data_IF_124025595427
#
_entry.id   IF_124025595427
#
_cell.length_a   1.000
_cell.length_b   1.000
_cell.length_c   1.000
_cell.angle_alpha   90.00
_cell.angle_beta   90.00
_cell.angle_gamma   90.00
#
_symmetry.space_group_name_H-M   'P 1'
#
loop_
_entity.id
_entity.type
_entity.pdbx_description
1 polymer ?
#
# COMPACT_ATOMS: atom_id res chain seq x y z
N UNK A 1 -33.10 -5.02 -27.84
CA UNK A 1 -34.40 -5.51 -27.08
C UNK A 1 -32.91 -6.39 -26.52
N UNK A 2 -32.90 -6.98 -25.61
CA UNK A 2 -32.28 -8.18 -25.16
C UNK A 2 -32.74 -9.55 -25.80
N UNK A 3 -32.16 -10.31 -25.91
CA UNK A 3 -33.25 -12.12 -26.49
C UNK A 3 -33.59 -12.39 -24.91
N UNK A 4 -34.63 -12.53 -24.37
CA UNK A 4 -34.72 -13.37 -23.33
C UNK A 4 -34.56 -14.73 -23.89
N UNK A 5 -34.12 -15.46 -22.99
CA UNK A 5 -34.08 -17.42 -22.90
C UNK A 5 -34.75 -17.63 -21.57
N UNK A 6 -35.56 -19.15 -22.23
CA UNK A 6 -36.35 -19.35 -21.57
C UNK A 6 -35.77 -20.96 -20.36
N UNK A 7 -35.43 -21.05 -18.87
CA UNK A 7 -34.97 -21.74 -18.64
C UNK A 7 -36.11 -22.11 -17.77
N UNK A 8 -35.65 -23.70 -17.84
CA UNK A 8 -36.72 -24.53 -17.07
C UNK A 8 -36.65 -25.16 -15.68
N UNK A 9 -37.14 -24.88 -14.72
CA UNK A 9 -37.24 -25.02 -13.14
C UNK A 9 -38.33 -25.81 -12.99
N UNK A 10 -37.67 -26.97 -11.73
CA UNK A 10 -38.59 -27.31 -11.01
C UNK A 10 -39.62 -26.02 -10.39
N UNK A 11 -41.32 -26.35 -10.23
CA UNK A 11 -42.20 -25.64 -9.78
C UNK A 11 -41.61 -25.23 -8.45
N UNK A 12 -41.44 -26.12 -7.34
CA UNK A 12 -40.71 -25.47 -6.17
C UNK A 12 -39.52 -24.54 -5.78
N UNK A 13 -38.77 -24.85 -6.83
CA UNK A 13 -37.74 -23.62 -7.09
C UNK A 13 -37.86 -22.50 -7.74
N UNK A 14 -38.72 -22.71 -8.74
CA UNK A 14 -38.93 -21.12 -9.15
C UNK A 14 -40.00 -20.55 -8.29
N UNK A 15 -41.08 -21.16 -7.55
CA UNK A 15 -41.82 -20.48 -6.65
C UNK A 15 -40.76 -19.86 -5.24
N UNK A 16 -39.88 -20.05 -4.72
CA UNK A 16 -38.94 -19.86 -3.76
C UNK A 16 -37.88 -18.42 -4.33
N UNK A 17 -37.31 -18.52 -6.10
CA UNK A 17 -36.73 -17.65 -6.56
C UNK A 17 -37.44 -16.82 -6.74
N UNK A 18 -38.96 -16.93 -7.09
CA UNK A 18 -39.88 -15.70 -7.47
C UNK A 18 -40.11 -15.17 -5.85
N UNK A 19 -40.22 -15.63 -4.80
CA UNK A 19 -40.74 -14.67 -3.48
C UNK A 19 -39.59 -14.36 -3.17
N UNK A 20 -37.94 -15.18 -3.63
CA UNK A 20 -36.67 -14.31 -2.99
C UNK A 20 -36.49 -12.74 -4.22
N UNK A 21 -36.82 -12.88 -5.28
CA UNK A 21 -36.52 -11.98 -6.33
C UNK A 21 -37.21 -11.05 -6.00
N UNK A 22 -39.12 -10.76 -5.74
CA UNK A 22 -39.91 -9.92 -5.67
C UNK A 22 -39.61 -8.97 -4.03
N UNK A 23 -39.17 -9.56 -3.14
CA UNK A 23 -38.79 -9.35 -1.97
C UNK A 23 -37.52 -8.43 -1.86
N UNK A 24 -36.27 -8.71 -2.88
CA UNK A 24 -35.39 -7.99 -2.48
C UNK A 24 -34.29 -7.15 -4.02
N UNK A 25 -35.12 -7.14 -4.91
CA UNK A 25 -35.33 -6.50 -6.31
C UNK A 25 -36.32 -6.13 -7.42
N UNK A 26 -36.16 -5.57 -8.09
CA UNK A 26 -37.17 -5.21 -9.23
C UNK A 26 -37.33 -6.06 -10.09
N UNK A 27 -36.17 -6.94 -11.09
CA UNK A 27 -36.56 -7.77 -11.65
C UNK A 27 -35.78 -9.38 -11.48
N UNK A 28 -36.55 -10.17 -12.37
CA UNK A 28 -35.82 -11.48 -12.16
C UNK A 28 -34.56 -11.89 -12.76
N UNK A 29 -34.31 -10.75 -13.57
CA UNK A 29 -32.78 -11.22 -14.39
C UNK A 29 -31.83 -10.48 -13.49
N UNK A 30 -32.64 -9.22 -13.09
CA UNK A 30 -31.59 -8.42 -11.99
C UNK A 30 -31.57 -9.86 -10.69
N UNK A 31 -32.38 -10.42 -10.38
CA UNK A 31 -32.38 -10.80 -9.11
C UNK A 31 -31.21 -12.24 -9.20
N UNK A 32 -31.29 -12.99 -10.67
CA UNK A 32 -29.93 -14.00 -11.01
C UNK A 32 -28.70 -13.28 -11.22
N UNK A 33 -28.59 -12.25 -11.75
CA UNK A 33 -27.32 -11.50 -12.43
C UNK A 33 -26.63 -11.42 -10.63
N UNK A 34 -27.13 -10.30 -10.03
CA UNK A 34 -26.94 -9.91 -8.83
C UNK A 34 -26.16 -11.65 -7.99
N UNK A 35 -27.11 -12.57 -8.20
CA UNK A 35 -26.85 -13.75 -7.66
C UNK A 35 -25.35 -14.63 -7.99
N UNK A 36 -25.02 -14.36 -9.51
CA UNK A 36 -24.01 -15.13 -10.30
C UNK A 36 -22.90 -13.83 -9.85
N UNK A 37 -23.28 -12.67 -9.39
CA UNK A 37 -22.01 -11.88 -9.35
C UNK A 37 -21.40 -11.84 -8.14
N UNK A 38 -22.24 -12.39 -7.23
CA UNK A 38 -22.02 -12.77 -5.89
C UNK A 38 -21.00 -13.98 -5.30
N UNK A 39 -21.33 -14.91 -5.99
CA UNK A 39 -20.65 -16.00 -5.72
C UNK A 39 -19.42 -15.53 -6.82
N UNK A 40 -19.64 -15.08 -7.39
CA UNK A 40 -18.37 -15.02 -8.59
C UNK A 40 -17.27 -14.26 -8.34
N UNK A 41 -17.34 -12.86 -7.48
CA UNK A 41 -16.79 -12.05 -7.37
C UNK A 41 -16.35 -12.40 -5.81
N UNK A 42 -17.13 -12.99 -4.58
CA UNK A 42 -16.53 -13.69 -3.74
C UNK A 42 -15.69 -14.32 -3.65
N UNK A 43 -15.58 -15.25 -5.01
CA UNK A 43 -15.32 -16.42 -4.54
C UNK A 43 -15.68 -17.90 -3.77
N UNK A 44 -16.94 -17.70 -3.46
CA UNK A 44 -17.80 -18.52 -2.82
C UNK A 44 -18.30 -19.56 -3.39
N UNK A 45 -18.13 -20.98 -2.87
CA UNK A 45 -19.14 -21.71 -4.02
C UNK A 45 -20.38 -21.74 -2.78
N UNK A 46 -21.36 -22.23 -3.71
CA UNK A 46 -22.99 -21.93 -3.92
C UNK A 46 -23.10 -23.45 -2.83
N UNK A 47 -22.22 -24.39 -2.75
CA UNK A 47 -22.67 -25.66 -2.38
C UNK A 47 -21.78 -25.70 -0.73
N UNK A 48 -21.08 -24.41 -0.70
CA UNK A 48 -20.56 -24.03 0.95
C UNK A 48 -21.63 -23.82 1.78
N UNK A 49 -21.85 -24.26 2.95
CA UNK A 49 -22.30 -23.52 4.07
C UNK A 49 -21.73 -22.32 5.13
N UNK A 50 -21.95 -21.33 4.55
CA UNK A 50 -21.14 -20.38 5.18
C UNK A 50 -22.41 -20.55 6.22
N UNK A 51 -21.16 -20.51 7.76
CA UNK A 51 -22.18 -20.76 8.75
C UNK A 51 -23.06 -19.89 9.58
N UNK A 52 -23.80 -19.55 10.44
CA UNK A 52 -24.92 -18.41 10.71
C UNK A 52 -25.01 -17.52 10.77
N UNK A 53 -23.89 -16.96 10.57
CA UNK A 53 -23.86 -15.36 9.64
C UNK A 53 -21.91 -15.06 9.32
N UNK A 54 -21.71 -14.67 8.29
CA UNK A 54 -20.15 -13.89 8.00
C UNK A 54 -20.11 -13.78 9.10
N UNK A 55 -20.76 -12.52 10.16
CA UNK A 55 -19.97 -11.92 11.28
C UNK A 55 -19.80 -13.02 11.94
N UNK A 56 -19.46 -14.19 12.54
CA UNK A 56 -19.40 -15.06 12.93
C UNK A 56 -17.61 -15.51 12.40
N UNK A 57 -17.71 -15.44 11.46
CA UNK A 57 -16.10 -15.66 10.65
C UNK A 57 -15.31 -14.29 10.22
N UNK A 58 -15.83 -13.41 10.60
CA UNK A 58 -15.09 -11.97 11.07
C UNK A 58 -14.64 -11.82 12.15
N UNK A 59 -15.71 -12.52 13.36
CA UNK A 59 -14.99 -12.39 14.30
C UNK A 59 -14.07 -13.79 15.25
N UNK A 60 -14.15 -14.73 14.85
CA UNK A 60 -12.92 -15.67 14.57
C UNK A 60 -11.71 -15.18 13.71
N UNK A 61 -11.99 -14.53 12.25
CA UNK A 61 -10.60 -13.77 11.50
C UNK A 61 -9.88 -12.87 12.75
N UNK A 62 -10.76 -11.74 13.41
CA UNK A 62 -10.58 -10.76 14.20
C UNK A 62 -9.78 -11.38 15.69
N UNK A 63 -9.90 -12.54 16.18
CA UNK A 63 -9.38 -13.23 16.94
C UNK A 63 -7.87 -14.00 16.32
N UNK A 64 -7.84 -14.13 15.47
CA UNK A 64 -6.92 -15.40 14.91
C UNK A 64 -5.67 -13.89 14.54
N UNK A 65 -5.89 -13.16 14.40
CA UNK A 65 -5.06 -11.62 13.94
C UNK A 65 -4.39 -11.11 15.15
N UNK A 66 -5.48 -11.15 16.35
CA UNK A 66 -4.94 -10.23 17.61
C UNK A 66 -3.97 -10.99 18.24
N UNK A 67 -4.33 -12.97 17.87
CA UNK A 67 -3.21 -13.89 18.40
C UNK A 67 -1.99 -13.51 17.61
N UNK A 68 -1.72 -13.37 16.44
CA UNK A 68 -0.68 -13.10 15.93
C UNK A 68 0.29 -11.84 16.18
N UNK A 69 -0.99 -10.91 16.28
CA UNK A 69 -0.13 -9.62 16.50
C UNK A 69 0.78 -9.61 17.85
N UNK A 70 0.02 -10.43 19.24
CA UNK A 70 0.73 -10.84 20.20
C UNK A 70 1.87 -11.35 19.76
N UNK A 71 2.14 -12.50 18.70
CA UNK A 71 3.02 -13.65 19.05
C UNK A 71 4.25 -12.51 18.29
N UNK A 72 3.57 -12.08 17.28
CA UNK A 72 4.59 -10.85 16.77
C UNK A 72 5.12 -9.86 17.36
N UNK A 73 4.40 -9.07 18.69
CA UNK A 73 5.26 -8.52 19.54
C UNK A 73 5.48 -8.68 20.90
N UNK A 74 5.30 -10.21 21.04
CA UNK A 74 6.27 -11.03 22.30
C UNK A 74 7.76 -11.60 21.61
N UNK A 75 8.00 -11.88 20.15
CA UNK A 75 9.27 -12.15 19.74
C UNK A 75 10.04 -10.77 19.42
N UNK A 76 9.37 -9.32 19.56
CA UNK A 76 9.63 -8.25 19.22
C UNK A 76 10.28 -7.87 20.35
N UNK A 77 9.63 -8.14 21.71
CA UNK A 77 10.38 -7.70 22.66
C UNK A 77 11.13 -9.00 23.36
N UNK A 78 11.22 -9.73 23.16
CA UNK A 78 12.06 -11.10 24.08
C UNK A 78 13.58 -11.33 22.69
N UNK A 79 13.22 -11.55 21.88
CA UNK A 79 14.58 -11.83 20.73
C UNK A 79 15.15 -10.25 20.15
N UNK A 80 13.94 -9.32 19.23
CA UNK A 80 14.40 -8.49 18.39
C UNK A 80 15.20 -7.03 18.86
N UNK A 81 14.53 -6.52 20.01
CA UNK A 81 14.44 -5.61 20.55
C UNK A 81 15.45 -5.70 21.76
N UNK A 82 15.73 -6.80 22.41
CA UNK A 82 17.58 -6.90 23.00
C UNK A 82 18.31 -7.26 22.09
N UNK A 83 18.39 -7.92 21.31
CA UNK A 83 19.68 -8.08 20.25
C UNK A 83 19.54 -6.76 19.42
N UNK A 84 18.92 -5.84 19.09
CA UNK A 84 19.53 -4.62 18.42
C UNK A 84 19.49 -4.09 19.69
N UNK A 85 19.54 -3.54 20.72
CA UNK A 85 19.29 -3.04 21.75
C UNK A 85 21.36 -3.46 22.15
N UNK A 86 21.31 -5.26 22.28
CA UNK A 86 23.09 -5.75 22.20
C UNK A 86 23.82 -4.97 20.97
N UNK A 87 23.39 -4.75 19.99
CA UNK A 87 23.88 -4.81 18.92
C UNK A 87 24.75 -2.82 18.64
N UNK A 88 23.75 -2.21 19.31
CA UNK A 88 23.77 -0.85 19.43
C UNK A 88 24.92 -0.72 21.01
N UNK A 89 24.73 -1.46 21.90
CA UNK A 89 25.64 -1.29 23.23
C UNK A 89 26.80 -1.70 22.72
N UNK A 90 27.23 -3.00 21.43
CA UNK A 90 28.32 -3.33 21.65
C UNK A 90 29.39 -2.58 20.35
N UNK A 91 27.93 -1.73 19.57
CA UNK A 91 29.14 -0.85 18.72
C UNK A 91 29.23 0.30 18.82
N UNK A 92 28.57 0.70 20.10
CA UNK A 92 28.78 2.26 20.38
C UNK A 92 28.51 3.20 19.70
N UNK A 93 27.43 3.30 19.13
CA UNK A 93 27.30 4.14 18.35
C UNK A 93 27.32 5.55 19.01
N UNK A 94 28.24 5.98 19.46
CA UNK A 94 28.80 7.37 19.64
C UNK A 94 28.05 7.96 18.21
N UNK A 95 27.10 8.78 18.67
CA UNK A 95 26.60 9.63 17.16
C UNK A 95 28.00 10.58 16.93
N UNK A 96 28.16 10.25 15.84
CA UNK A 96 28.82 11.21 15.26
C UNK A 96 28.86 12.45 15.93
N UNK A 97 30.54 12.35 16.76
CA UNK A 97 30.52 14.03 17.46
C UNK A 97 30.36 15.10 15.65
N UNK A 98 29.32 15.77 15.33
CA UNK A 98 29.18 16.53 15.23
C UNK A 98 30.59 17.45 14.83
N UNK A 99 31.48 17.48 13.71
CA UNK A 99 32.46 17.63 13.85
C UNK A 99 32.38 19.29 12.93
N UNK A 100 33.05 20.18 13.82
CA UNK A 100 32.68 21.89 13.28
C UNK A 100 33.01 21.61 11.55
N UNK A 101 32.56 21.77 10.90
CA UNK A 101 32.82 22.28 9.25
C UNK A 101 33.76 22.81 9.29
N UNK A 102 35.70 22.63 8.86
CA UNK A 102 36.63 23.76 8.66
C UNK A 102 36.04 24.47 7.35
N UNK A 103 35.74 25.36 7.38
CA UNK A 103 35.71 26.21 6.30
C UNK A 103 36.62 26.91 5.77
N UNK A 104 37.34 26.63 4.87
CA UNK A 104 38.66 27.26 4.12
C UNK A 104 37.88 28.11 4.00
N UNK A 105 38.80 29.62 4.34
CA UNK A 105 38.83 31.02 4.24
C UNK A 105 39.94 30.87 2.59
N UNK A 106 38.74 31.02 1.30
CA UNK A 106 39.44 31.45 0.01
C UNK A 106 40.05 32.85 0.25
N UNK A 107 41.31 33.24 0.39
CA UNK A 107 41.79 34.56 0.00
C UNK A 107 41.64 34.88 -1.47
N UNK A 108 41.15 35.97 -1.35
CA UNK A 108 40.64 36.41 -2.72
C UNK A 108 42.14 36.96 -3.33
N UNK A 109 42.76 36.47 -3.63
CA UNK A 109 43.77 37.22 -4.43
C UNK A 109 43.24 38.32 -5.12
N UNK A 110 43.61 40.17 -4.43
CA UNK A 110 43.03 41.08 -5.07
C UNK A 110 44.64 41.15 -6.50
N UNK A 111 44.05 40.91 -7.80
CA UNK A 111 44.96 41.30 -8.84
C UNK A 111 46.08 42.41 -8.30
N UNK A 112 47.03 42.60 -8.89
CA UNK A 112 47.46 44.46 -8.87
C UNK A 112 46.98 44.65 -9.91
N UNK A 113 46.72 46.10 -9.95
CA UNK A 113 46.44 46.75 -11.15
C UNK A 113 47.39 47.35 -12.00
N UNK A 114 48.23 46.55 -12.81
CA UNK A 114 49.26 46.79 -13.79
C UNK A 114 49.31 48.69 -13.78
N UNK A 115 50.08 49.47 -13.63
CA UNK A 115 50.23 50.91 -13.94
C UNK A 115 50.88 51.43 -15.09
N UNK A 116 51.40 50.33 -15.98
CA UNK A 116 51.44 51.19 -17.27
C UNK A 116 50.50 49.89 -18.42
N UNK A 117 50.49 50.44 -19.20
CA UNK A 117 49.93 50.06 -20.61
C UNK A 117 50.22 50.03 -21.59
N UNK A 118 51.30 49.67 -22.37
CA UNK A 118 52.24 50.39 -23.83
C UNK A 118 50.74 50.65 -24.69
N UNK A 119 51.58 51.88 -25.60
CA UNK A 119 50.20 52.60 -26.22
C UNK A 119 50.67 51.57 -27.81
N UNK A 120 50.08 51.22 -28.73
CA UNK A 120 50.12 50.50 -29.97
C UNK A 120 49.81 51.57 -31.20
N UNK A 121 50.69 52.69 -31.51
CA UNK A 121 50.03 53.24 -32.06
C UNK A 121 50.71 52.59 -33.88
N UNK A 122 48.88 52.63 -34.88
CA UNK A 122 49.27 52.49 -36.05
C UNK A 122 49.58 52.92 -36.95
N UNK A 123 50.00 53.21 -37.68
CA UNK A 123 50.61 54.06 -39.16
C UNK A 123 50.97 53.02 -39.73
N UNK A 124 50.46 52.12 -40.52
CA UNK A 124 51.20 51.57 -42.21
C UNK A 124 51.51 52.22 -42.88
N UNK A 125 52.46 52.58 -44.01
CA UNK A 125 52.09 52.99 -45.18
C UNK A 125 53.73 52.25 -45.94
N UNK A 126 53.03 51.18 -46.47
CA UNK A 126 54.01 50.84 -48.24
C UNK A 126 53.05 49.99 -48.50
#
# INVERSE_FOLDING_TARGET
>A
MDSFIGIRFKKETAKRFQQFSRTHFKSHTEAMATMLDFFHYNEISPREKLGPTGRTIEANLKKRINAVIAIMRDMEKTQTRPTVAMIESLFQTEEPKKKPLILEKKFVEEKPKVRFQEKQNHNNEL
#
